data_IF_079389251141
#
_entry.id   IF_079389251141
#
_cell.length_a   1.000
_cell.length_b   1.000
_cell.length_c   1.000
_cell.angle_alpha   90.00
_cell.angle_beta   90.00
_cell.angle_gamma   90.00
#
_symmetry.space_group_name_H-M   'P 1'
#
loop_
_entity.id
_entity.type
_entity.pdbx_description
1 polymer ?
#
# COMPACT_ATOMS: atom_id res chain seq x y z
N UNK A 1 49.24 -27.01 16.84
CA UNK A 1 48.19 -26.89 17.36
C UNK A 1 46.67 -26.81 16.78
N UNK A 2 46.06 -27.65 16.11
CA UNK A 2 44.92 -27.40 14.84
C UNK A 2 43.40 -26.26 15.67
N UNK A 3 43.43 -25.42 15.50
CA UNK A 3 41.91 -24.84 16.02
C UNK A 3 41.11 -25.73 15.62
N UNK A 4 40.47 -25.91 16.84
CA UNK A 4 38.90 -26.69 16.56
C UNK A 4 37.92 -25.40 16.39
N UNK A 5 37.77 -25.67 14.87
CA UNK A 5 36.03 -25.52 14.62
C UNK A 5 34.96 -25.67 14.93
N UNK A 6 34.05 -24.85 15.65
CA UNK A 6 33.30 -24.71 16.02
C UNK A 6 31.98 -24.69 15.59
N UNK A 7 30.78 -25.83 15.40
CA UNK A 7 30.06 -25.56 14.53
C UNK A 7 28.94 -25.34 15.06
N UNK A 8 28.45 -24.17 16.49
CA UNK A 8 27.74 -23.41 16.72
C UNK A 8 27.65 -22.36 16.30
N UNK A 9 28.04 -21.48 14.99
CA UNK A 9 27.58 -20.43 14.75
C UNK A 9 27.13 -20.09 13.57
N UNK A 10 26.39 -21.20 12.77
CA UNK A 10 25.54 -21.30 12.15
C UNK A 10 23.91 -21.56 11.58
N UNK A 11 23.34 -21.33 12.88
CA UNK A 11 21.75 -21.15 12.67
C UNK A 11 21.39 -19.92 13.20
N UNK A 12 21.52 -19.19 12.06
CA UNK A 12 20.67 -17.76 12.03
C UNK A 12 19.15 -18.18 11.63
N UNK A 13 18.34 -18.10 12.51
CA UNK A 13 17.25 -18.10 12.44
C UNK A 13 16.75 -18.29 11.32
N UNK A 14 16.26 -19.31 10.55
CA UNK A 14 15.17 -19.44 10.00
C UNK A 14 14.19 -18.78 10.60
N UNK A 15 13.02 -18.17 10.32
CA UNK A 15 11.94 -18.03 11.08
C UNK A 15 10.92 -19.54 10.26
N UNK A 16 10.32 -20.28 11.47
CA UNK A 16 9.53 -21.25 11.32
C UNK A 16 8.00 -20.51 10.46
N UNK A 17 8.06 -21.29 9.44
CA UNK A 17 6.64 -20.96 8.69
C UNK A 17 5.19 -21.23 9.23
N UNK A 18 4.41 -20.44 9.87
CA UNK A 18 3.50 -20.77 10.13
C UNK A 18 2.37 -22.17 9.96
N UNK A 19 1.86 -22.58 10.74
CA UNK A 19 0.87 -23.75 10.42
C UNK A 19 -0.36 -22.92 10.24
N UNK A 20 -0.92 -22.24 10.99
CA UNK A 20 -2.44 -21.80 10.84
C UNK A 20 -2.33 -20.65 10.08
N UNK A 21 -2.87 -20.24 9.64
CA UNK A 21 -3.01 -18.68 9.10
C UNK A 21 -4.20 -17.96 8.65
N UNK A 22 -4.62 -16.73 9.18
CA UNK A 22 -5.81 -16.25 9.04
C UNK A 22 -5.48 -15.45 7.84
N UNK A 23 -6.50 -15.09 6.58
CA UNK A 23 -6.47 -14.34 5.69
C UNK A 23 -7.83 -12.92 6.12
N UNK A 24 -7.44 -12.44 6.27
CA UNK A 24 -8.41 -11.14 7.09
C UNK A 24 -8.62 -10.10 5.40
N UNK A 25 -10.02 -9.53 4.94
CA UNK A 25 -10.22 -9.44 3.79
C UNK A 25 -11.32 -8.03 4.50
N UNK A 26 -11.61 -7.20 3.46
CA UNK A 26 -12.80 -6.05 3.70
C UNK A 26 -13.84 -6.85 3.63
N UNK A 27 -15.06 -6.46 4.48
CA UNK A 27 -16.39 -7.26 4.78
C UNK A 27 -17.10 -5.92 3.95
N UNK A 28 -17.27 -6.41 2.59
CA UNK A 28 -17.88 -5.71 1.59
C UNK A 28 -19.54 -5.78 1.59
N UNK A 29 -20.40 -5.00 1.89
CA UNK A 29 -21.72 -4.66 1.41
C UNK A 29 -22.03 -3.57 0.61
N UNK A 30 -22.99 -3.61 -0.40
CA UNK A 30 -23.34 -2.78 -1.61
C UNK A 30 -23.93 -0.91 -0.24
N UNK A 31 -24.29 -1.34 0.98
CA UNK A 31 -24.67 -0.17 1.14
C UNK A 31 -23.79 0.18 2.19
N UNK A 32 -22.40 -0.10 2.52
CA UNK A 32 -21.67 0.20 2.70
C UNK A 32 -20.72 1.79 2.21
N UNK A 33 -20.92 1.51 0.66
CA UNK A 33 -20.33 2.56 -0.44
C UNK A 33 -21.30 3.22 -0.87
N UNK A 34 -21.06 4.52 -0.82
CA UNK A 34 -21.75 5.67 -1.33
C UNK A 34 -21.44 5.81 -2.40
N UNK A 35 -20.84 5.05 -3.54
CA UNK A 35 -20.87 5.65 -4.80
C UNK A 35 -20.74 3.49 -5.18
N UNK A 36 -20.37 3.60 -6.60
CA UNK A 36 -20.46 2.58 -7.13
C UNK A 36 -19.11 2.31 -7.55
N UNK A 37 -18.25 3.36 -8.00
CA UNK A 37 -16.84 3.21 -8.16
C UNK A 37 -16.07 3.06 -6.77
N UNK A 38 -16.84 3.07 -5.24
CA UNK A 38 -16.06 2.62 -4.24
C UNK A 38 -16.26 1.27 -4.01
N UNK A 39 -17.72 1.04 -4.54
CA UNK A 39 -17.94 -0.83 -4.17
C UNK A 39 -17.13 -1.84 -4.96
N UNK A 40 -17.06 -1.15 -6.60
CA UNK A 40 -16.11 -1.75 -7.40
C UNK A 40 -14.49 -2.11 -7.35
N UNK A 41 -14.09 -1.10 -6.36
CA UNK A 41 -12.76 -1.23 -6.03
C UNK A 41 -12.69 -2.33 -4.93
N UNK A 42 -13.88 -3.05 -4.41
CA UNK A 42 -13.70 -3.66 -2.87
C UNK A 42 -14.42 -5.24 -3.18
N UNK A 43 -15.50 -4.97 -4.46
CA UNK A 43 -16.03 -6.10 -4.66
C UNK A 43 -15.94 -7.50 -4.46
N UNK A 44 -14.59 -7.65 -4.76
CA UNK A 44 -13.96 -8.67 -5.07
C UNK A 44 -12.91 -9.11 -3.95
N UNK A 45 -13.02 -8.73 -3.05
CA UNK A 45 -11.87 -8.83 -2.06
C UNK A 45 -12.25 -9.96 -1.02
N UNK A 46 -13.28 -10.56 -0.92
CA UNK A 46 -13.47 -12.37 -0.46
C UNK A 46 -12.85 -13.03 -1.37
N UNK A 47 -12.90 -13.22 -3.01
CA UNK A 47 -12.65 -14.09 -3.86
C UNK A 47 -10.91 -13.57 -4.09
N UNK A 48 -10.28 -12.34 -3.82
CA UNK A 48 -9.34 -12.58 -3.97
C UNK A 48 -8.39 -13.22 -2.85
N UNK A 49 -9.22 -12.78 -0.66
CA UNK A 49 -8.48 -13.89 -0.21
C UNK A 49 -8.73 -15.38 0.11
N UNK A 50 -9.69 -15.96 -0.50
CA UNK A 50 -9.48 -17.42 -1.42
C UNK A 50 -8.46 -17.55 -2.40
N UNK A 51 -8.20 -16.86 -3.56
CA UNK A 51 -7.33 -17.28 -4.26
C UNK A 51 -5.47 -16.93 -3.50
N UNK A 52 -5.53 -16.32 -2.68
CA UNK A 52 -4.46 -15.81 -2.04
C UNK A 52 -4.29 -17.60 -0.82
N UNK A 53 -5.61 -18.11 -0.41
CA UNK A 53 -5.67 -19.01 0.71
C UNK A 53 -5.36 -20.08 -0.60
N UNK A 54 -5.72 -20.62 -1.31
CA UNK A 54 -5.45 -21.49 -2.74
C UNK A 54 -4.03 -22.15 -2.08
N UNK A 55 -2.73 -20.73 -2.53
CA UNK A 55 -1.83 -20.88 -2.53
C UNK A 55 -0.91 -21.31 -1.54
N UNK A 56 -1.49 -20.41 -0.47
CA UNK A 56 -0.79 -20.76 1.30
C UNK A 56 -1.48 -22.55 1.79
N UNK A 57 -2.31 -23.06 1.09
CA UNK A 57 -2.81 -24.14 1.17
C UNK A 57 -1.82 -25.02 0.88
N UNK A 58 -1.23 -24.83 -0.81
CA UNK A 58 -0.75 -25.76 -1.72
C UNK A 58 0.98 -25.45 -0.97
N UNK A 59 0.98 -24.65 -0.12
CA UNK A 59 2.26 -24.60 0.69
C UNK A 59 2.60 -25.23 2.25
N UNK A 60 1.22 -25.99 2.19
CA UNK A 60 1.19 -27.16 3.48
C UNK A 60 0.49 -26.57 4.55
N UNK A 61 -0.56 -25.20 4.76
CA UNK A 61 -0.69 -23.87 6.20
C UNK A 61 -1.85 -24.38 6.05
N UNK A 62 -2.32 -24.84 7.15
CA UNK A 62 -3.96 -24.79 7.22
C UNK A 62 -4.23 -23.08 7.42
N UNK A 63 -5.66 -22.88 6.28
CA UNK A 63 -6.25 -21.42 6.43
C UNK A 63 -7.23 -21.31 6.41
N UNK A 64 -7.38 -20.43 7.20
CA UNK A 64 -8.94 -19.72 7.28
C UNK A 64 -9.09 -17.96 7.24
N UNK A 65 -10.42 -17.65 6.70
CA UNK A 65 -10.52 -16.53 6.02
C UNK A 65 -12.07 -15.70 7.19
N UNK A 66 -11.60 -14.76 7.56
CA UNK A 66 -12.44 -13.77 7.91
C UNK A 66 -12.51 -12.07 7.92
N UNK A 67 -13.82 -12.02 7.69
CA UNK A 67 -13.61 -10.35 7.10
C UNK A 67 -13.43 -9.61 8.54
N UNK A 68 -12.77 -8.48 8.16
CA UNK A 68 -12.29 -7.02 8.90
C UNK A 68 -13.28 -6.22 9.53
N UNK A 69 -14.02 -7.10 10.11
CA UNK A 69 -15.43 -6.39 10.70
C UNK A 69 -15.27 -6.61 12.60
N UNK A 70 -16.29 -5.68 13.26
CA UNK A 70 -16.50 -5.72 14.70
C UNK A 70 -16.59 -7.13 15.50
N UNK A 71 -16.88 -7.87 15.18
CA UNK A 71 -16.65 -9.92 15.87
C UNK A 71 -14.91 -9.87 15.22
N UNK A 72 -14.15 -9.50 14.63
CA UNK A 72 -12.95 -9.74 14.73
C UNK A 72 -12.18 -9.64 15.93
N UNK A 73 -12.03 -9.28 16.66
CA UNK A 73 -11.16 -9.57 17.91
C UNK A 73 -11.63 -10.09 19.06
N UNK A 74 -13.17 -10.78 19.33
CA UNK A 74 -13.30 -12.36 19.37
C UNK A 74 -12.83 -13.57 18.74
N UNK A 75 -13.30 -13.15 17.56
CA UNK A 75 -12.64 -13.97 16.63
C UNK A 75 -11.26 -14.55 16.59
N UNK A 76 -10.54 -13.55 16.46
CA UNK A 76 -9.04 -13.88 16.55
C UNK A 76 -8.34 -15.01 18.37
N UNK A 77 -9.64 -14.16 19.28
CA UNK A 77 -8.91 -15.02 20.41
C UNK A 77 -9.51 -16.06 20.55
N UNK A 78 -10.62 -16.87 19.96
CA UNK A 78 -10.88 -18.13 19.83
C UNK A 78 -9.66 -18.83 18.81
N UNK A 79 -9.81 -18.32 17.38
CA UNK A 79 -8.96 -18.95 16.63
C UNK A 79 -7.08 -19.23 16.90
N UNK A 80 -6.84 -18.46 17.25
CA UNK A 80 -5.19 -18.01 17.84
C UNK A 80 -4.59 -18.28 16.83
N UNK A 81 -4.56 -17.75 15.23
CA UNK A 81 -3.39 -18.19 14.25
C UNK A 81 -2.08 -17.88 14.55
N UNK A 82 -1.36 -18.60 13.63
CA UNK A 82 0.05 -18.60 13.85
C UNK A 82 0.62 -16.86 12.85
N UNK A 83 0.01 -16.79 12.08
CA UNK A 83 0.00 -15.42 11.17
C UNK A 83 -1.23 -15.25 10.71
N UNK A 84 -1.55 -13.49 10.43
CA UNK A 84 -2.55 -13.03 9.74
C UNK A 84 -1.90 -12.03 8.64
N UNK A 85 -2.37 -12.66 7.54
CA UNK A 85 -2.26 -12.13 5.92
C UNK A 85 -3.52 -10.74 6.33
N UNK A 86 -3.25 -9.91 6.43
CA UNK A 86 -4.07 -8.50 6.16
C UNK A 86 -4.13 -7.97 4.76
N UNK A 87 -5.04 -8.16 4.25
CA UNK A 87 -5.82 -7.63 3.30
C UNK A 87 -7.08 -6.77 3.22
N UNK A 88 -7.19 -6.42 3.95
CA UNK A 88 -8.53 -5.24 4.68
C UNK A 88 -8.14 -3.99 3.88
N UNK A 89 -9.20 -3.27 3.26
CA UNK A 89 -8.58 -1.85 2.26
C UNK A 89 -9.82 -1.20 3.48
N UNK A 90 -11.20 -1.45 3.68
CA UNK A 90 -11.72 -0.61 4.27
C UNK A 90 -12.34 -1.55 5.20
N UNK A 91 -13.05 -0.90 6.38
CA UNK A 91 -14.18 -0.91 7.36
C UNK A 91 -15.47 -0.47 7.10
N UNK A 92 -17.15 -1.52 6.65
CA UNK A 92 -17.49 -0.57 6.06
C UNK A 92 -17.71 0.85 5.14
N UNK A 93 -16.83 0.36 4.24
CA UNK A 93 -16.55 1.50 3.24
C UNK A 93 -15.42 2.34 3.61
N UNK A 94 -14.86 2.26 4.95
CA UNK A 94 -13.87 3.76 5.29
C UNK A 94 -12.98 3.34 5.76
N UNK A 95 -11.79 3.47 4.59
CA UNK A 95 -10.58 2.97 4.68
C UNK A 95 -9.63 3.39 5.88
N UNK A 96 -9.96 4.79 6.38
CA UNK A 96 -9.47 5.19 7.46
C UNK A 96 -9.67 4.16 8.77
N UNK A 97 -10.18 3.16 9.08
CA UNK A 97 -10.67 2.21 9.86
C UNK A 97 -9.99 1.07 9.71
N UNK A 98 -8.91 0.94 8.52
CA UNK A 98 -8.24 0.03 8.55
C UNK A 98 -7.05 -0.22 9.10
N UNK A 99 -6.74 1.04 9.43
CA UNK A 99 -5.77 0.90 10.91
C UNK A 99 -6.07 0.54 11.60
N UNK A 100 -7.27 0.12 12.16
CA UNK A 100 -7.50 -0.67 13.64
C UNK A 100 -7.08 -1.92 13.31
N UNK A 101 -7.30 -2.42 12.27
CA UNK A 101 -6.98 -3.70 12.01
C UNK A 101 -5.31 -4.31 12.35
N UNK A 102 -4.15 -3.64 12.16
CA UNK A 102 -2.81 -4.07 13.16
C UNK A 102 -2.72 -3.58 14.93
N UNK A 103 -3.84 -2.70 14.56
CA UNK A 103 -4.01 -2.59 16.45
C UNK A 103 -4.36 -3.09 17.04
N UNK A 104 -5.50 -4.15 16.59
CA UNK A 104 -6.17 -5.46 17.21
C UNK A 104 -5.15 -6.63 17.40
N UNK A 105 -4.49 -7.07 16.37
CA UNK A 105 -3.11 -7.69 16.09
C UNK A 105 -2.28 -7.66 16.56
N UNK A 106 -1.74 -6.17 17.22
CA UNK A 106 -0.91 -5.65 17.77
C UNK A 106 -1.03 -6.23 19.43
N UNK A 107 -2.31 -5.78 19.72
CA UNK A 107 -3.41 -5.96 21.14
C UNK A 107 -2.50 -7.58 21.35
N UNK A 108 -3.35 -8.26 20.20
CA UNK A 108 -3.49 -9.84 20.64
C UNK A 108 -1.68 -10.42 20.15
N UNK A 109 -1.19 -9.71 20.42
CA UNK A 109 0.27 -10.45 20.12
C UNK A 109 0.71 -11.21 18.55
N UNK A 110 -0.10 -11.06 17.74
CA UNK A 110 -0.41 -12.00 16.40
C UNK A 110 0.18 -11.54 15.81
N UNK A 111 1.11 -12.12 14.72
CA UNK A 111 1.89 -11.48 14.01
C UNK A 111 1.33 -11.39 12.48
N UNK A 112 1.95 -10.66 11.52
CA UNK A 112 0.69 -10.25 10.57
C UNK A 112 1.57 -9.03 9.41
N UNK A 113 0.93 -9.26 8.53
CA UNK A 113 1.49 -8.81 7.12
C UNK A 113 0.93 -7.46 7.27
N UNK A 114 1.91 -6.84 5.83
CA UNK A 114 1.18 -5.16 5.78
C UNK A 114 2.39 -4.33 6.73
N UNK A 115 1.69 -3.13 6.37
CA UNK A 115 1.97 -1.71 7.58
C UNK A 115 1.47 -1.94 8.94
N UNK A 116 1.70 -1.18 9.87
CA UNK A 116 1.58 -1.57 11.09
C UNK A 116 0.47 0.09 10.96
N UNK A 117 0.02 0.38 12.39
CA UNK A 117 -0.97 0.79 12.63
C UNK A 117 -0.90 2.61 12.39
N UNK A 118 0.79 3.08 12.20
CA UNK A 118 1.09 4.09 11.53
C UNK A 118 1.05 4.41 10.53
N UNK A 119 2.21 3.59 9.73
CA UNK A 119 2.14 3.04 8.39
C UNK A 119 0.81 2.60 7.65
N UNK A 120 -0.24 2.37 8.49
CA UNK A 120 -1.59 2.07 7.35
C UNK A 120 -2.88 4.00 7.85
N UNK A 121 -2.67 4.51 8.71
CA UNK A 121 -2.77 5.86 9.11
C UNK A 121 -2.30 6.88 8.14
N UNK A 122 -1.20 6.80 7.74
CA UNK A 122 -0.35 7.89 7.02
C UNK A 122 -1.32 7.34 5.33
N UNK A 123 -0.94 6.24 5.14
CA UNK A 123 -1.05 6.23 3.88
C UNK A 123 -2.53 6.52 3.65
N UNK A 124 -3.71 6.16 4.54
CA UNK A 124 -5.16 6.54 4.25
C UNK A 124 -5.13 8.31 3.56
N UNK A 125 -3.58 9.07 4.00
CA UNK A 125 -4.06 10.66 3.89
C UNK A 125 -2.81 11.19 3.19
N UNK A 126 -3.17 11.19 2.00
CA UNK A 126 -2.37 11.63 0.84
C UNK A 126 -1.84 13.06 0.95
N UNK A 127 -2.65 13.93 1.33
CA UNK A 127 -2.07 15.05 2.00
C UNK A 127 -0.93 15.19 2.84
N UNK A 128 -0.95 14.67 3.65
CA UNK A 128 -0.30 14.36 5.15
C UNK A 128 0.98 13.47 4.76
N UNK A 129 0.91 12.10 4.10
CA UNK A 129 2.35 11.49 3.47
C UNK A 129 2.95 12.14 2.43
N UNK A 130 2.50 13.23 1.39
CA UNK A 130 3.20 13.68 0.56
C UNK A 130 3.54 14.74 1.37
N UNK A 131 3.11 15.28 2.34
CA UNK A 131 4.24 16.16 3.49
C UNK A 131 5.47 15.60 3.92
N UNK A 132 5.57 14.66 4.83
CA UNK A 132 6.24 13.73 5.09
C UNK A 132 7.04 13.45 4.39
N UNK A 133 7.06 13.06 2.65
CA UNK A 133 8.01 13.04 1.67
C UNK A 133 8.49 14.13 1.59
N UNK A 134 7.83 15.36 1.34
CA UNK A 134 8.23 16.58 0.62
C UNK A 134 9.37 16.97 1.70
N UNK A 135 9.37 16.86 3.15
CA UNK A 135 9.85 17.41 4.32
C UNK A 135 11.24 16.98 4.30
N UNK A 136 11.42 15.57 4.12
CA UNK A 136 12.37 14.60 4.10
C UNK A 136 12.90 14.70 2.72
N UNK A 137 12.86 15.75 1.74
CA UNK A 137 13.61 15.84 0.78
C UNK A 137 13.58 14.19 -0.53
N UNK A 138 11.96 13.62 -0.58
CA UNK A 138 11.76 13.11 -1.22
C UNK A 138 11.02 13.67 -2.55
N UNK A 139 11.30 13.75 -3.48
CA UNK A 139 10.21 14.65 -4.48
C UNK A 139 9.23 14.73 -4.54
N UNK A 140 7.86 15.62 -4.38
CA UNK A 140 6.75 15.17 -4.53
C UNK A 140 6.29 16.42 -5.80
N UNK A 141 5.09 16.38 -6.75
CA UNK A 141 4.44 17.31 -7.13
C UNK A 141 4.21 18.37 -6.31
N UNK A 142 4.07 20.00 -6.55
CA UNK A 142 3.88 20.74 -5.79
C UNK A 142 1.91 20.46 -5.62
N UNK A 143 1.31 20.50 -4.22
CA UNK A 143 0.12 20.69 -3.93
C UNK A 143 -0.32 21.36 -3.12
N UNK A 144 -1.67 21.10 -2.60
CA UNK A 144 -2.47 21.97 -2.05
C UNK A 144 -3.72 20.96 -1.62
N UNK A 145 -4.37 21.03 -0.33
CA UNK A 145 -5.63 20.46 -0.12
C UNK A 145 -6.76 21.37 0.47
N UNK A 146 -8.00 20.91 -0.72
CA UNK A 146 -8.99 21.64 -0.63
C UNK A 146 -9.71 21.45 0.25
N UNK A 147 -10.24 22.18 1.10
CA UNK A 147 -11.53 21.80 2.15
C UNK A 147 -12.87 22.02 1.63
N UNK A 148 -12.76 23.18 0.75
CA UNK A 148 -14.05 24.11 0.06
C UNK A 148 -13.51 23.98 -1.63
N UNK A 149 -14.56 24.28 -2.33
CA UNK A 149 -14.05 24.73 -3.52
C UNK A 149 -13.88 26.44 -3.72
N UNK A 150 -14.01 27.23 -2.57
CA UNK A 150 -13.69 28.02 -3.11
C UNK A 150 -12.60 28.65 -2.33
N UNK A 151 -11.34 27.47 -1.36
CA UNK A 151 -10.36 28.18 -0.99
C UNK A 151 -9.53 28.74 -1.98
N UNK A 152 -8.61 29.30 -1.38
CA UNK A 152 -7.75 30.33 -2.24
C UNK A 152 -6.34 29.28 -2.80
N UNK A 153 -6.38 29.60 -3.69
CA UNK A 153 -5.52 28.94 -4.97
C UNK A 153 -4.04 29.42 -4.07
N UNK A 154 -3.14 28.17 -4.04
CA UNK A 154 -1.78 29.06 -3.17
C UNK A 154 -0.82 28.81 -4.91
N UNK A 155 -0.66 30.30 -5.14
CA UNK A 155 0.45 30.66 -6.29
C UNK A 155 1.62 30.08 -6.66
N UNK A 156 1.89 29.23 -5.85
CA UNK A 156 2.62 28.38 -5.89
C UNK A 156 2.48 26.95 -6.72
N UNK A 157 1.11 26.42 -6.42
CA UNK A 157 1.06 25.69 -7.81
C UNK A 157 0.28 26.11 -9.02
N UNK A 158 0.61 25.48 -10.19
CA UNK A 158 0.61 25.73 -11.69
C UNK A 158 -0.18 24.62 -12.31
N UNK A 159 -0.87 25.44 -13.13
CA UNK A 159 -1.92 24.36 -13.85
C UNK A 159 -0.64 23.85 -15.29
N UNK A 160 -1.00 23.04 -15.58
CA UNK A 160 -2.25 21.87 -15.30
C UNK A 160 -2.28 21.24 -13.69
N UNK A 161 -3.61 21.10 -12.96
CA UNK A 161 -3.92 20.48 -12.17
C UNK A 161 -4.76 18.84 -12.24
N UNK A 162 -3.83 17.66 -11.43
CA UNK A 162 -4.49 16.90 -11.48
C UNK A 162 -5.39 16.82 -9.49
N UNK A 163 -6.24 16.37 -9.92
CA UNK A 163 -7.36 16.30 -8.52
C UNK A 163 -7.78 15.19 -8.07
N UNK A 164 -7.36 14.68 -7.07
CA UNK A 164 -7.62 13.10 -5.90
C UNK A 164 -8.58 13.67 -5.20
N UNK A 165 -9.27 12.25 -4.50
CA UNK A 165 -9.55 12.31 -2.62
C UNK A 165 -8.79 11.78 -2.16
N UNK A 166 -8.44 12.47 -0.74
CA UNK A 166 -7.76 12.92 -0.04
C UNK A 166 -7.05 11.46 0.89
N UNK A 167 -8.31 10.78 0.94
CA UNK A 167 -8.66 9.88 1.71
C UNK A 167 -8.97 8.34 1.35
N UNK A 168 -8.87 8.48 0.14
CA UNK A 168 -9.42 7.24 -0.88
C UNK A 168 -8.47 6.58 -1.75
N UNK A 169 -8.46 5.35 -2.27
CA UNK A 169 -7.23 4.85 -3.06
C UNK A 169 -8.06 4.26 -4.49
N UNK A 170 -7.28 2.95 -4.52
CA UNK A 170 -8.03 2.62 -6.13
C UNK A 170 -8.21 3.32 -7.24
N UNK A 171 -7.71 4.32 -7.63
CA UNK A 171 -7.80 5.49 -8.74
C UNK A 171 -9.64 5.94 -8.63
N UNK A 172 -9.74 5.89 -7.54
CA UNK A 172 -11.41 6.48 -7.50
C UNK A 172 -11.51 7.76 -8.30
N UNK A 173 -12.21 8.08 -8.75
CA UNK A 173 -12.35 9.61 -9.28
C UNK A 173 -11.49 10.34 -10.48
N UNK A 174 -10.43 9.44 -10.62
CA UNK A 174 -9.41 9.42 -11.87
C UNK A 174 -9.96 9.26 -12.82
N UNK A 175 -10.92 10.06 -13.45
CA UNK A 175 -11.32 9.69 -14.63
C UNK A 175 -10.72 11.12 -15.58
N UNK A 176 -11.10 11.03 -17.29
CA UNK A 176 -10.90 11.70 -18.25
C UNK A 176 -10.94 13.15 -17.84
N UNK A 177 -11.85 13.67 -16.67
CA UNK A 177 -11.40 15.02 -16.22
C UNK A 177 -11.15 15.16 -15.19
N UNK A 178 -9.76 14.35 -14.79
CA UNK A 178 -9.40 14.89 -13.63
C UNK A 178 -8.07 15.67 -13.63
N UNK A 179 -7.70 15.88 -14.55
CA UNK A 179 -6.68 17.45 -15.30
C UNK A 179 -7.58 18.22 -15.53
N UNK A 180 -7.74 19.39 -14.75
CA UNK A 180 -7.95 20.75 -15.13
C UNK A 180 -6.80 21.54 -15.49
N UNK A 181 -7.14 22.54 -16.25
CA UNK A 181 -6.55 23.09 -17.82
C UNK A 181 -6.20 24.79 -16.60
N UNK A 182 -7.55 25.20 -16.08
CA UNK A 182 -7.72 26.31 -15.27
C UNK A 182 -8.54 26.52 -14.10
N UNK A 183 -8.84 27.45 -13.53
CA UNK A 183 -9.64 27.22 -12.76
C UNK A 183 -10.71 27.22 -12.40
N UNK A 184 -11.45 27.50 -13.51
CA UNK A 184 -13.09 27.31 -13.83
C UNK A 184 -13.42 25.82 -13.61
N UNK A 185 -12.58 25.03 -14.27
CA UNK A 185 -12.59 23.72 -14.14
C UNK A 185 -12.29 22.58 -13.19
N UNK A 186 -10.78 23.61 -12.61
CA UNK A 186 -10.98 23.00 -11.01
C UNK A 186 -12.19 23.24 -10.11
N UNK A 187 -12.13 24.49 -10.20
CA UNK A 187 -13.64 24.49 -8.91
C UNK A 187 -15.10 24.15 -9.20
N UNK A 188 -14.93 23.60 -10.74
CA UNK A 188 -16.36 22.46 -11.03
C UNK A 188 -16.36 21.38 -10.64
N UNK A 189 -15.08 20.86 -10.41
CA UNK A 189 -14.65 19.68 -10.05
C UNK A 189 -14.25 19.60 -9.10
N UNK A 190 -13.80 20.36 -7.97
CA UNK A 190 -14.06 20.42 -6.22
C UNK A 190 -15.16 20.53 -5.97
N UNK A 191 -16.34 21.21 -6.54
CA UNK A 191 -17.49 21.22 -5.84
C UNK A 191 -18.37 19.87 -6.12
N UNK A 192 -17.67 19.10 -6.80
CA UNK A 192 -18.37 17.74 -7.50
C UNK A 192 -17.85 16.42 -6.16
N UNK A 193 -16.92 16.69 -6.07
CA UNK A 193 -15.51 16.05 -5.54
C UNK A 193 -16.18 16.05 -4.03
N UNK A 194 -15.93 17.21 -3.37
CA UNK A 194 -16.25 17.63 -1.71
C UNK A 194 -18.09 17.46 -1.75
N UNK A 195 -18.54 17.75 -2.44
CA UNK A 195 -20.14 17.68 -2.31
C UNK A 195 -20.52 16.23 -2.11
N UNK A 196 -19.64 15.18 -3.27
CA UNK A 196 -20.29 13.48 -3.25
C UNK A 196 -19.33 12.71 -1.92
N UNK A 197 -18.18 13.05 -1.99
CA UNK A 197 -17.39 12.18 -1.09
C UNK A 197 -17.31 12.98 0.29
N UNK A 198 -17.89 14.49 0.71
CA UNK A 198 -17.76 14.61 1.95
C UNK A 198 -16.33 14.50 2.35
N UNK A 199 -15.29 15.04 1.51
CA UNK A 199 -14.07 14.96 2.28
C UNK A 199 -13.25 15.88 2.13
N UNK A 200 -12.00 16.30 2.04
CA UNK A 200 -11.07 17.67 1.34
C UNK A 200 -10.30 16.69 -0.22
N UNK A 201 -10.11 17.53 -0.93
CA UNK A 201 -9.78 16.96 -2.30
C UNK A 201 -7.85 17.67 -2.02
N UNK A 202 -7.09 16.35 -2.71
CA UNK A 202 -5.76 17.01 -2.89
C UNK A 202 -5.98 17.42 -4.31
N UNK A 203 -5.05 18.56 -4.29
CA UNK A 203 -4.93 18.71 -5.78
C UNK A 203 -3.38 18.99 -5.92
N UNK A 204 -2.83 18.41 -7.49
CA UNK A 204 -1.32 18.37 -7.78
C UNK A 204 -0.97 19.03 -8.75
N UNK A 205 0.08 19.47 -8.90
CA UNK A 205 0.88 20.05 -9.97
C UNK A 205 1.08 18.34 -10.79
N UNK A 206 0.23 18.69 -12.10
CA UNK A 206 0.27 17.40 -13.53
C UNK A 206 1.32 16.96 -13.96
N UNK A 207 2.39 16.35 -13.63
CA UNK A 207 3.71 15.71 -14.36
C UNK A 207 3.93 15.27 -14.94
N UNK A 208 3.89 16.03 -16.55
CA UNK A 208 4.08 15.79 -18.05
C UNK A 208 5.71 13.99 -17.87
N UNK A 209 5.36 12.99 -18.71
CA UNK A 209 6.46 12.34 -18.75
C UNK A 209 5.97 10.69 -18.26
N UNK A 210 7.16 10.17 -18.24
CA UNK A 210 6.87 8.98 -17.84
C UNK A 210 6.43 8.02 -16.89
N UNK A 211 5.86 6.83 -16.49
CA UNK A 211 5.48 6.57 -15.10
C UNK A 211 6.00 5.48 -15.06
N UNK A 212 6.91 5.30 -13.90
CA UNK A 212 7.94 4.45 -13.10
C UNK A 212 6.26 4.05 -11.90
N UNK A 213 6.37 2.73 -11.92
CA UNK A 213 6.13 1.53 -10.84
C UNK A 213 7.32 1.45 -10.05
N UNK A 214 8.00 1.77 -8.67
CA UNK A 214 8.08 0.72 -7.92
C UNK A 214 7.74 -0.35 -6.89
N UNK A 215 7.86 -1.47 -6.95
CA UNK A 215 7.52 -2.69 -5.36
C UNK A 215 9.03 -2.73 -4.44
N UNK A 216 8.52 -2.81 -3.39
CA UNK A 216 9.56 -2.57 -2.15
C UNK A 216 9.07 -4.12 -1.78
N UNK A 217 10.13 -4.95 -1.48
CA UNK A 217 9.83 -6.22 -0.46
C UNK A 217 10.79 -5.76 0.52
N UNK A 218 10.54 -6.08 2.18
CA UNK A 218 11.76 -6.13 2.85
C UNK A 218 11.87 -7.78 3.09
N UNK A 219 12.84 -7.97 2.77
CA UNK A 219 13.52 -9.25 2.99
C UNK A 219 14.84 -8.67 4.59
N UNK A 220 15.55 -9.29 4.45
CA UNK A 220 16.78 -8.80 5.48
C UNK A 220 17.53 -7.47 4.97
N UNK A 221 17.33 -7.56 3.73
CA UNK A 221 17.48 -6.02 3.22
C UNK A 221 16.78 -5.76 2.30
N UNK A 222 16.09 -4.35 2.31
CA UNK A 222 14.88 -4.15 1.65
C UNK A 222 15.40 -3.85 -0.20
N UNK A 223 14.83 -4.72 -0.64
CA UNK A 223 14.67 -4.88 -2.30
C UNK A 223 13.35 -4.05 -2.69
N UNK A 224 14.07 -3.16 -3.96
CA UNK A 224 13.55 -2.47 -4.86
C UNK A 224 13.52 -2.50 -6.18
N UNK A 225 11.81 -3.05 -6.71
CA UNK A 225 11.76 -3.68 -8.19
C UNK A 225 11.14 -2.45 -8.99
N UNK A 226 11.50 -2.22 -9.97
CA UNK A 226 11.25 -1.13 -10.93
C UNK A 226 10.92 -1.18 -12.00
N UNK A 227 9.48 -1.01 -12.69
CA UNK A 227 9.18 -0.72 -13.56
C UNK A 227 8.65 0.34 -14.29
N UNK A 228 8.74 0.49 -15.41
CA UNK A 228 8.05 1.19 -16.07
C UNK A 228 6.58 0.94 -16.75
N UNK A 229 5.30 1.91 -16.83
CA UNK A 229 4.35 1.97 -16.87
C UNK A 229 4.11 2.38 -18.48
N UNK A 230 4.06 1.63 -19.46
CA UNK A 230 3.78 2.27 -20.74
C UNK A 230 2.47 1.86 -21.44
N UNK A 231 1.50 3.02 -21.51
CA UNK A 231 0.09 3.32 -22.01
C UNK A 231 0.19 2.52 -23.32
N UNK A 232 -0.71 1.82 -23.38
CA UNK A 232 -1.18 1.49 -24.81
C UNK A 232 -2.14 2.35 -25.27
N UNK A 233 -2.96 3.50 -25.00
CA UNK A 233 -3.94 4.23 -26.01
C UNK A 233 -2.65 6.02 -25.44
N UNK A 234 -2.51 6.42 -26.36
CA UNK A 234 -1.73 7.59 -26.46
C UNK A 234 -2.72 8.47 -26.77
N UNK A 235 -3.91 8.57 -27.09
CA UNK A 235 -4.68 9.61 -27.59
C UNK A 235 -5.15 10.94 -26.71
N UNK A 236 -4.60 10.59 -25.69
CA UNK A 236 -5.21 11.86 -24.44
C UNK A 236 -3.88 12.78 -24.53
N UNK A 237 -4.16 13.98 -23.97
CA UNK A 237 -3.07 15.21 -23.89
C UNK A 237 -2.54 15.28 -22.89
N UNK A 238 -3.16 14.43 -21.79
CA UNK A 238 -2.68 14.10 -20.29
C UNK A 238 -2.71 12.03 -20.37
N UNK A 239 -1.62 11.49 -20.49
CA UNK A 239 -1.52 10.62 -20.10
C UNK A 239 -1.87 10.21 -18.17
N UNK A 240 -2.36 9.22 -17.81
CA UNK A 240 -2.39 8.50 -16.76
C UNK A 240 -3.62 7.05 -16.97
N UNK A 241 -3.87 6.59 -15.99
CA UNK A 241 -4.38 5.54 -15.71
C UNK A 241 -5.72 5.96 -14.92
N UNK A 242 -6.79 5.92 -15.82
CA UNK A 242 -8.13 6.46 -15.28
C UNK A 242 -9.02 5.39 -14.35
N UNK A 243 -10.11 5.49 -13.91
CA UNK A 243 -10.49 4.18 -12.68
C UNK A 243 -11.15 3.55 -13.74
N UNK A 244 -11.52 3.66 -15.23
CA UNK A 244 -12.26 3.21 -15.84
C UNK A 244 -11.28 1.88 -16.64
N UNK A 245 -9.75 2.28 -16.68
CA UNK A 245 -8.99 1.55 -17.43
C UNK A 245 -8.61 0.54 -15.99
N UNK A 246 -8.69 1.08 -14.84
CA UNK A 246 -8.12 -0.04 -13.74
C UNK A 246 -9.07 -0.95 -13.32
N UNK A 247 -9.98 -0.76 -13.69
CA UNK A 247 -11.18 -1.43 -12.79
C UNK A 247 -12.18 -2.21 -13.63
N UNK A 248 -12.64 -1.44 -15.00
CA UNK A 248 -13.70 -1.97 -16.18
C UNK A 248 -13.50 -2.55 -17.52
N UNK A 249 -12.21 -1.98 -18.01
CA UNK A 249 -11.43 -2.67 -19.12
C UNK A 249 -10.28 -3.89 -18.88
N UNK A 250 -9.85 -3.57 -17.63
CA UNK A 250 -8.38 -4.48 -16.96
C UNK A 250 -6.94 -3.65 -17.36
N UNK A 251 -5.96 -3.80 -15.97
CA UNK A 251 -4.89 -3.13 -16.29
C UNK A 251 -3.79 -3.24 -18.16
N UNK A 252 -4.21 -4.78 -17.98
CA UNK A 252 -3.39 -5.64 -19.18
C UNK A 252 -3.88 -4.94 -20.87
N UNK A 253 -5.25 -4.15 -20.73
CA UNK A 253 -5.45 -3.51 -22.37
C UNK A 253 -5.20 -2.11 -22.11
N UNK A 254 -5.13 -1.47 -20.45
CA UNK A 254 -4.50 -0.13 -20.62
C UNK A 254 -2.92 0.37 -21.02
N UNK A 255 -2.20 -0.39 -19.77
CA UNK A 255 -0.82 -0.56 -20.13
C UNK A 255 -0.07 -1.78 -20.43
N UNK A 256 1.38 -1.77 -20.03
CA UNK A 256 2.05 -2.95 -20.04
C UNK A 256 3.73 -2.22 -19.27
N UNK A 257 3.85 -3.35 -18.71
CA UNK A 257 5.34 -2.85 -17.94
C UNK A 257 6.54 -3.38 -18.73
N UNK A 258 7.58 -2.76 -17.97
CA UNK A 258 8.82 -2.99 -18.44
C UNK A 258 9.96 -2.74 -17.49
N UNK A 259 11.09 -3.34 -17.67
CA UNK A 259 11.85 -3.56 -16.85
C UNK A 259 12.31 -2.10 -16.40
N UNK A 260 12.86 -1.26 -15.64
CA UNK A 260 13.47 -0.25 -15.39
C UNK A 260 14.80 0.09 -14.74
N UNK A 261 15.57 0.47 -14.33
CA UNK A 261 16.69 0.31 -13.16
C UNK A 261 17.07 2.29 -12.85
N UNK A 262 17.09 2.56 -12.03
CA UNK A 262 17.71 3.78 -11.74
C UNK A 262 18.39 3.67 -10.20
N UNK A 263 19.39 3.83 -10.12
CA UNK A 263 19.91 3.46 -8.58
C UNK A 263 19.76 5.20 -7.42
N UNK A 264 19.25 6.01 -8.20
CA UNK A 264 18.73 7.31 -7.76
C UNK A 264 17.62 7.41 -7.35
N UNK A 265 17.14 6.52 -8.49
CA UNK A 265 15.32 6.36 -7.51
C UNK A 265 15.47 5.51 -6.43
N UNK A 266 16.25 3.85 -6.98
CA UNK A 266 16.05 3.38 -5.87
C UNK A 266 16.12 4.01 -4.64
N UNK A 267 17.28 5.00 -4.03
CA UNK A 267 17.27 5.21 -3.08
C UNK A 267 16.71 6.27 -2.46
N UNK A 268 15.82 6.74 -3.22
CA UNK A 268 14.31 7.80 -2.76
C UNK A 268 13.41 6.85 -2.48
N UNK A 269 13.17 5.58 -2.93
CA UNK A 269 12.18 4.95 -2.73
C UNK A 269 12.53 4.30 -1.22
N UNK A 270 13.31 3.30 -0.97
CA UNK A 270 13.91 3.09 0.05
C UNK A 270 13.45 4.14 1.12
N UNK A 271 14.20 6.14 0.90
CA UNK A 271 13.54 6.96 1.95
C UNK A 271 12.19 6.65 2.33
N UNK A 272 11.15 6.67 1.07
CA UNK A 272 10.00 6.86 1.35
C UNK A 272 9.60 6.46 2.18
N UNK A 273 9.89 4.68 1.76
CA UNK A 273 9.70 3.45 2.50
C UNK A 273 9.68 3.84 3.72
N UNK A 274 10.78 4.10 4.08
CA UNK A 274 11.48 4.06 5.73
C UNK A 274 10.73 5.37 6.63
N UNK A 275 10.31 6.50 5.93
CA UNK A 275 9.83 7.75 6.53
C UNK A 275 8.48 7.52 6.48
N UNK A 276 7.62 6.99 5.99
CA UNK A 276 6.01 6.29 6.15
C UNK A 276 6.09 5.48 6.68
N UNK A 277 6.61 4.75 7.99
CA UNK A 277 6.51 3.67 8.66
C UNK A 277 5.97 2.17 7.91
N UNK A 278 6.55 2.12 6.20
CA UNK A 278 5.76 0.78 5.74
C UNK A 278 6.60 0.04 6.33
N UNK A 279 6.09 -1.53 6.36
CA UNK A 279 6.49 -2.58 6.37
C UNK A 279 6.57 -4.00 5.97
N UNK A 280 7.24 -4.69 5.52
CA UNK A 280 7.02 -5.83 4.21
C UNK A 280 6.69 -5.76 2.90
N UNK A 281 6.18 -5.07 2.46
CA UNK A 281 5.93 -4.98 0.78
C UNK A 281 5.25 -2.82 1.43
N UNK A 282 5.62 -2.77 -0.37
CA UNK A 282 4.63 -1.30 -0.56
C UNK A 282 4.69 -1.27 -2.45
N UNK A 283 4.39 -0.14 -2.66
CA UNK A 283 4.18 0.40 -4.15
C UNK A 283 4.30 2.24 -4.31
N UNK A 284 5.02 2.19 -4.80
CA UNK A 284 4.96 3.86 -5.21
C UNK A 284 4.96 4.06 -6.84
N UNK A 285 3.75 4.82 -7.01
CA UNK A 285 4.13 5.03 -8.51
C UNK A 285 4.59 6.71 -8.56
N UNK A 286 5.17 6.55 -9.30
CA UNK A 286 6.38 7.88 -9.47
C UNK A 286 6.71 8.52 -11.39
N UNK A 287 6.78 9.83 -11.06
CA UNK A 287 6.91 10.49 -12.29
C UNK A 287 8.07 10.72 -12.61
N UNK A 288 8.12 10.87 -13.79
CA UNK A 288 9.81 11.12 -14.54
C UNK A 288 9.47 12.20 -15.28
N UNK A 289 9.67 13.41 -15.04
CA UNK A 289 9.75 14.30 -16.28
C UNK A 289 10.76 14.53 -17.29
N UNK A 290 10.47 15.36 -18.10
CA UNK A 290 11.22 15.40 -19.17
C UNK A 290 12.58 15.90 -18.57
N UNK A 291 13.10 16.72 -17.90
CA UNK A 291 14.41 17.00 -17.27
C UNK A 291 14.85 15.88 -16.69
N UNK A 292 14.44 14.97 -16.52
CA UNK A 292 14.94 13.75 -15.63
C UNK A 292 14.69 13.64 -14.30
N UNK A 293 13.94 14.53 -13.66
CA UNK A 293 13.59 14.61 -12.59
C UNK A 293 12.41 13.48 -11.93
N UNK A 294 12.49 13.05 -10.63
CA UNK A 294 11.39 12.00 -10.72
C UNK A 294 10.23 12.78 -9.36
N UNK A 295 9.31 12.34 -9.02
CA UNK A 295 8.30 13.35 -8.55
C UNK A 295 7.42 12.10 -8.39
N UNK A 296 7.03 11.62 -6.63
CA UNK A 296 6.28 10.41 -6.26
C UNK A 296 4.91 11.30 -6.00
N UNK A 297 3.93 10.67 -6.84
CA UNK A 297 2.95 11.05 -7.32
C UNK A 297 1.49 9.89 -6.74
N UNK A 298 2.23 8.46 -6.06
CA UNK A 298 1.19 7.96 -5.23
C UNK A 298 2.11 6.88 -4.29
N UNK A 299 1.75 6.38 -3.19
CA UNK A 299 1.89 5.44 -2.19
C UNK A 299 1.08 4.74 -1.73
N UNK A 300 1.06 3.55 -1.27
CA UNK A 300 0.24 2.36 -0.98
C UNK A 300 1.51 1.44 -0.01
N UNK A 301 1.08 1.29 1.20
CA UNK A 301 1.81 0.40 2.15
C UNK A 301 1.28 -0.72 2.18
N UNK A 302 0.14 -1.38 1.90
CA UNK A 302 -0.65 -2.21 1.54
C UNK A 302 -1.44 -2.52 0.34
N UNK A 303 -0.55 -2.67 -0.72
CA UNK A 303 -0.78 -2.37 -2.58
C UNK A 303 -1.66 -4.27 -2.71
N UNK A 304 -2.75 -4.18 -3.64
CA UNK A 304 -2.87 -5.16 -4.31
C UNK A 304 -2.06 -6.21 -3.86
N UNK A 305 -2.46 -7.76 -3.09
CA UNK A 305 -1.45 -8.66 -2.96
C UNK A 305 -2.49 -9.73 -4.36
N UNK A 306 -2.04 -10.40 -4.97
CA UNK A 306 -2.80 -11.44 -5.55
C UNK A 306 -1.76 -11.88 -7.12
N UNK A 307 -1.80 -13.46 -7.75
CA UNK A 307 -1.14 -13.48 -8.35
C UNK A 307 -1.16 -12.37 -10.28
N UNK A 308 -0.39 -12.84 -10.95
CA UNK A 308 -0.47 -11.95 -12.40
C UNK A 308 -1.27 -12.19 -12.94
N UNK A 309 -2.39 -13.22 -12.85
CA UNK A 309 -3.05 -13.49 -13.78
C UNK A 309 -4.33 -13.11 -13.21
N UNK A 310 -4.71 -12.35 -11.91
CA UNK A 310 -5.51 -10.77 -11.94
C UNK A 310 -5.02 -9.82 -11.67
N UNK A 311 -3.70 -9.42 -12.73
CA UNK A 311 -3.34 -8.17 -13.13
C UNK A 311 -3.01 -7.38 -12.16
N UNK A 312 -2.88 -7.82 -11.12
CA UNK A 312 -2.05 -7.28 -9.71
C UNK A 312 -0.67 -6.91 -10.21
N UNK A 313 -0.63 -5.19 -10.24
CA UNK A 313 0.87 -4.66 -10.68
C UNK A 313 1.75 -5.25 -9.60
N UNK A 314 1.49 -5.36 -8.17
CA UNK A 314 2.88 -6.03 -7.90
C UNK A 314 3.40 -7.35 -8.22
N UNK A 315 2.44 -8.46 -8.65
CA UNK A 315 2.47 -9.22 -9.36
C UNK A 315 3.25 -9.28 -10.79
N UNK A 316 2.69 -8.50 -11.24
CA UNK A 316 3.09 -8.60 -13.08
C UNK A 316 4.39 -7.77 -12.57
N UNK A 317 4.75 -6.86 -11.94
CA UNK A 317 6.49 -5.97 -12.15
C UNK A 317 7.27 -7.30 -11.34
N UNK A 318 6.75 -7.93 -10.67
CA UNK A 318 7.76 -9.18 -9.87
C UNK A 318 8.31 -10.11 -10.64
N UNK A 319 6.93 -10.89 -11.67
CA UNK A 319 7.26 -11.81 -12.78
C UNK A 319 8.19 -10.63 -13.86
N UNK A 320 8.62 -9.56 -14.53
CA UNK A 320 9.51 -9.11 -14.81
C UNK A 320 10.64 -9.50 -14.43
N UNK A 321 10.98 -10.23 -13.02
CA UNK A 321 12.23 -10.20 -12.44
C UNK A 321 12.52 -11.94 -11.61
N UNK A 322 11.42 -12.03 -12.85
CA UNK A 322 11.22 -14.12 -12.38
C UNK A 322 11.62 -14.34 -10.72
N UNK A 323 10.40 -13.72 -9.99
CA UNK A 323 10.18 -13.97 -8.98
C UNK A 323 8.85 -14.49 -8.73
N UNK A 324 7.91 -15.62 -8.95
CA UNK A 324 6.98 -16.11 -8.82
C UNK A 324 5.94 -15.80 -7.68
N UNK A 325 5.11 -15.34 -7.38
CA UNK A 325 3.96 -15.45 -6.66
C UNK A 325 3.85 -16.37 -5.23
N UNK A 326 4.33 -17.20 -5.70
CA UNK A 326 5.04 -18.18 -4.00
C UNK A 326 5.91 -17.84 -3.54
N UNK A 327 7.25 -17.36 -4.00
CA UNK A 327 7.95 -16.60 -3.51
C UNK A 327 8.07 -15.22 -2.94
N UNK A 328 6.89 -14.61 -3.86
CA UNK A 328 6.30 -13.17 -3.02
C UNK A 328 5.94 -13.58 -1.58
N UNK A 329 4.63 -14.54 -1.84
CA UNK A 329 4.14 -15.04 -0.81
C UNK A 329 4.82 -15.12 0.78
N UNK A 330 5.79 -16.18 0.45
CA UNK A 330 7.07 -16.84 1.38
C UNK A 330 7.75 -15.84 1.85
N UNK A 331 8.26 -14.57 1.12
CA UNK A 331 8.77 -13.30 1.50
C UNK A 331 8.52 -12.70 2.35
N UNK A 332 6.98 -12.62 2.42
CA UNK A 332 6.27 -11.36 2.96
C UNK A 332 5.74 -12.00 4.26
N UNK A 333 5.58 -13.54 4.00
CA UNK A 333 4.95 -14.41 5.82
C UNK A 333 6.62 -14.70 6.84
N UNK A 334 8.03 -14.40 6.05
CA UNK A 334 8.79 -14.59 6.47
C UNK A 334 9.41 -13.36 7.15
N UNK A 335 9.13 -12.32 6.87
CA UNK A 335 8.88 -10.92 6.99
C UNK A 335 8.19 -10.95 8.35
N UNK A 336 6.63 -10.92 8.09
CA UNK A 336 6.05 -10.65 9.16
C UNK A 336 6.06 -11.42 10.26
N UNK A 337 6.80 -12.74 10.37
CA UNK A 337 7.02 -13.97 11.44
C UNK A 337 8.12 -13.05 12.23
N UNK A 338 9.55 -12.81 11.97
CA UNK A 338 10.40 -11.77 12.24
C UNK A 338 10.29 -10.97 12.81
N UNK A 339 8.97 -10.01 12.64
CA UNK A 339 9.05 -9.10 12.64
C UNK A 339 8.08 -8.86 13.95
N UNK A 340 7.24 -9.81 13.78
CA UNK A 340 6.11 -10.45 15.24
C UNK A 340 7.08 -10.97 16.46
N UNK A 341 8.48 -11.67 16.30
CA UNK A 341 9.32 -11.63 17.25
C UNK A 341 10.06 -10.20 17.70
N UNK A 342 9.90 -9.69 17.25
CA UNK A 342 11.23 -8.34 17.65
C UNK A 342 10.18 -8.22 18.50
N UNK A 343 8.78 -7.20 17.91
CA UNK A 343 7.53 -6.83 18.64
C UNK A 343 7.40 -7.36 20.33
N UNK A 344 7.41 -8.61 20.02
CA UNK A 344 7.00 -9.33 20.78
C UNK A 344 8.65 -9.25 22.18
N UNK A 345 9.59 -9.13 21.59
CA UNK A 345 10.93 -9.09 22.49
C UNK A 345 11.06 -7.44 22.95
N UNK A 346 10.43 -6.53 21.75
CA UNK A 346 10.34 -5.49 22.96
C UNK A 346 9.87 -4.80 23.84
N UNK A 347 8.61 -5.27 23.68
CA UNK A 347 7.59 -5.52 24.84
C UNK A 347 7.96 -6.03 26.11
N UNK A 348 8.46 -7.40 26.02
CA UNK A 348 9.34 -8.10 27.34
C UNK A 348 10.72 -7.02 27.61
N UNK A 349 11.58 -6.57 27.06
CA UNK A 349 12.41 -5.34 27.68
C UNK A 349 11.89 -4.44 28.48
N UNK A 350 10.81 -3.74 27.87
CA UNK A 350 9.80 -2.55 28.26
C UNK A 350 9.55 -3.37 29.59
N UNK A 351 9.10 -4.22 29.80
CA UNK A 351 8.25 -5.12 31.08
C UNK A 351 9.50 -4.83 32.06
N UNK A 352 10.32 -5.85 31.52
CA UNK A 352 11.98 -6.20 32.40
C UNK A 352 12.34 -4.58 33.16
N UNK A 353 12.24 -3.71 32.36
CA UNK A 353 12.99 -2.11 32.86
C UNK A 353 12.04 -1.48 33.82
N UNK A 354 10.66 -1.79 33.80
CA UNK A 354 9.88 -1.20 34.21
C UNK A 354 9.68 -2.06 35.99
N UNK A 355 9.81 -3.33 36.12
CA UNK A 355 9.63 -4.19 36.89
C UNK A 355 11.17 -3.88 37.83
N UNK A 356 12.44 -3.42 37.19
CA UNK A 356 13.63 -3.42 37.64
C UNK A 356 13.46 -1.87 38.54
N UNK A 357 13.24 -1.28 38.60
CA UNK A 357 13.26 0.02 39.20
C UNK A 357 12.16 0.10 40.30
N UNK A 358 12.60 -0.21 41.46
CA UNK A 358 11.61 0.16 42.76
C UNK A 358 12.22 1.37 43.38
N UNK A 359 11.88 2.52 42.93
CA UNK A 359 12.55 3.88 43.75
C UNK A 359 12.60 5.09 42.66
N UNK A 360 10.72 5.53 43.35
CA UNK A 360 10.09 6.97 43.09
C UNK A 360 8.96 7.10 43.59
#
# INVERSE_FOLDING_TARGET
MPKKNNPQTRMANEAEMPQRVAILYSDVQRGYFPTEALFITEKDAEEDARTIGGYLEKMGMDVCLHPGNAELPEWLRQHRPDLVINLVDSIKGKERLAAAIPGVLELLEIPYTGADVLGMSLDTNKFVIKKLLQQNGVPVPNFQLFNTAEDLIDPAIRFPLISKLNAIHGSVEITSDAVSENEKQLRKRLRRLIRTYKQPVLVEEFISGREITAITLQENKKKVYQAEKNFTHNASKYLYLTFEDQWLSGLNEACHYTRYGDPLLKEYVKKAFNISGMTGYAKFDIRLDQSGRYYFIDTNCNPALGPKEQDVALSVILDLYEIPFETVLQKIIENAMRNGKVRSNSNRTEQVLQAGNPLF
#
